data_IF_397402992938
#
_entry.id   IF_397402992938
#
_cell.length_a   1.000
_cell.length_b   1.000
_cell.length_c   1.000
_cell.angle_alpha   90.00
_cell.angle_beta   90.00
_cell.angle_gamma   90.00
#
_symmetry.space_group_name_H-M   'P 1'
#
loop_
_entity.id
_entity.type
_entity.pdbx_description
1 polymer ?
#
# COMPACT_ATOMS: atom_id res chain seq x y z
N UNK A 1 3.75 -44.79 33.17
CA UNK A 1 4.40 -43.92 33.16
C UNK A 1 4.81 -43.26 34.13
N UNK A 2 5.89 -42.52 34.31
CA UNK A 2 6.51 -42.18 35.00
C UNK A 2 5.43 -40.64 34.89
N UNK A 3 4.56 -39.92 36.55
CA UNK A 3 4.05 -38.64 36.57
C UNK A 3 4.73 -37.46 35.89
N UNK A 4 6.20 -37.47 36.04
CA UNK A 4 6.93 -36.14 35.07
C UNK A 4 6.44 -36.19 33.36
N UNK A 5 6.47 -37.02 32.83
CA UNK A 5 6.28 -37.68 31.81
C UNK A 5 4.32 -37.18 31.25
N UNK A 6 3.24 -37.24 32.56
CA UNK A 6 1.86 -36.89 31.99
C UNK A 6 1.94 -35.10 31.86
N UNK A 7 2.17 -34.86 33.02
CA UNK A 7 2.45 -33.63 32.95
C UNK A 7 3.28 -33.04 32.08
N UNK A 8 4.71 -33.08 31.39
CA UNK A 8 4.98 -32.92 30.18
C UNK A 8 4.39 -32.89 29.21
N UNK A 9 3.59 -33.99 29.05
CA UNK A 9 2.79 -33.67 27.83
C UNK A 9 1.46 -33.26 27.53
N UNK A 10 0.65 -33.18 28.60
CA UNK A 10 -0.04 -32.01 28.93
C UNK A 10 0.30 -30.02 28.93
N UNK A 11 1.73 -29.86 29.36
CA UNK A 11 1.95 -28.38 29.15
C UNK A 11 2.47 -28.59 27.61
N UNK A 12 2.91 -29.48 26.63
CA UNK A 12 2.61 -29.45 25.71
C UNK A 12 1.39 -29.24 24.52
N UNK A 13 0.70 -30.01 24.80
CA UNK A 13 -0.37 -29.84 24.07
C UNK A 13 -1.27 -28.43 24.76
N UNK A 14 -1.29 -27.91 25.92
CA UNK A 14 -1.55 -26.19 25.99
C UNK A 14 -1.31 -25.12 25.39
N UNK A 15 0.58 -25.78 25.20
CA UNK A 15 1.24 -24.58 23.91
C UNK A 15 0.52 -24.26 22.65
N UNK A 16 0.67 -25.55 22.07
CA UNK A 16 0.39 -26.02 20.90
C UNK A 16 -1.24 -25.24 20.26
N UNK A 17 -2.06 -24.96 21.95
CA UNK A 17 -3.46 -23.92 21.30
C UNK A 17 -3.40 -22.87 21.55
N UNK A 18 -2.23 -22.52 21.62
CA UNK A 18 -1.72 -20.78 22.07
C UNK A 18 -1.19 -20.16 20.81
N UNK A 19 -0.65 -21.29 20.12
CA UNK A 19 0.28 -21.13 19.15
C UNK A 19 -0.51 -20.44 17.64
N UNK A 20 -2.18 -20.81 17.70
CA UNK A 20 -2.99 -20.59 16.37
C UNK A 20 -3.49 -19.23 16.96
N UNK A 21 -2.50 -18.66 16.90
CA UNK A 21 -2.92 -16.84 16.09
C UNK A 21 -2.55 -16.92 15.23
N UNK A 22 -3.43 -16.68 14.31
CA UNK A 22 -3.43 -16.37 12.34
C UNK A 22 -2.58 -14.91 12.78
N UNK A 23 -1.60 -14.75 12.73
CA UNK A 23 -0.88 -13.36 11.94
C UNK A 23 -1.62 -12.67 11.08
N UNK A 24 -2.24 -12.49 11.13
CA UNK A 24 -3.30 -11.51 10.22
C UNK A 24 -2.35 -10.38 9.96
N UNK A 25 -1.01 -10.22 9.45
CA UNK A 25 -0.34 -9.40 9.06
C UNK A 25 -1.01 -8.54 8.67
N UNK A 26 -0.53 -7.02 8.90
CA UNK A 26 -1.35 -5.83 8.77
C UNK A 26 -2.79 -5.19 8.01
N UNK A 27 -2.98 -4.51 8.84
CA UNK A 27 -4.01 -3.69 7.55
C UNK A 27 -4.06 -3.77 6.66
N UNK A 28 -5.22 -4.77 5.96
CA UNK A 28 -5.03 -4.37 4.42
C UNK A 28 -5.28 -2.72 3.93
N UNK A 29 -3.96 -2.62 3.54
CA UNK A 29 -3.95 -1.53 2.95
C UNK A 29 -5.20 -1.92 1.88
N UNK A 30 -5.75 -0.56 1.10
CA UNK A 30 -6.97 -0.52 -0.15
C UNK A 30 -5.96 -1.40 -0.92
N UNK A 31 -5.94 -2.36 -1.67
CA UNK A 31 -5.08 -2.98 -2.97
C UNK A 31 -5.58 -1.94 -3.89
N UNK A 32 -4.38 -1.39 -4.47
CA UNK A 32 -4.91 -0.45 -6.03
C UNK A 32 -4.92 -1.62 -6.94
N UNK A 33 -5.28 -1.63 -7.87
CA UNK A 33 -5.98 -1.52 -8.93
C UNK A 33 -5.24 -1.43 -10.25
N UNK A 34 -4.98 -1.91 -11.07
CA UNK A 34 -4.10 -1.02 -12.55
C UNK A 34 -5.37 -0.34 -12.99
N UNK A 35 -6.51 -0.02 -12.82
CA UNK A 35 -7.41 0.67 -12.82
C UNK A 35 -7.43 2.16 -11.81
N UNK A 36 -7.18 1.49 -10.82
CA UNK A 36 -6.43 2.69 -9.89
C UNK A 36 -5.12 3.22 -10.66
N UNK A 37 -4.40 2.82 -10.65
CA UNK A 37 -2.79 3.23 -11.22
C UNK A 37 -3.45 4.44 -12.77
N UNK A 38 -3.74 3.76 -13.12
CA UNK A 38 -4.32 4.41 -14.90
C UNK A 38 -5.04 5.82 -14.48
N UNK A 39 -5.67 5.72 -13.58
CA UNK A 39 -7.12 6.49 -13.43
C UNK A 39 -6.01 7.88 -12.70
N UNK A 40 -5.19 7.66 -11.43
CA UNK A 40 -4.04 8.50 -11.14
C UNK A 40 -3.48 8.95 -12.49
N UNK A 41 -2.59 7.95 -13.35
CA UNK A 41 -1.55 8.57 -14.24
C UNK A 41 -2.10 9.80 -15.01
N UNK A 42 -3.33 8.95 -15.50
CA UNK A 42 -4.13 10.10 -16.22
C UNK A 42 -4.42 11.36 -15.79
N UNK A 43 -5.30 11.58 -14.42
CA UNK A 43 -5.39 12.81 -13.66
C UNK A 43 -4.55 13.79 -13.25
N UNK A 44 -3.01 13.31 -12.83
CA UNK A 44 -2.39 13.60 -11.88
C UNK A 44 -0.95 13.46 -12.92
N UNK A 45 -1.15 13.26 -13.96
CA UNK A 45 0.25 13.01 -14.98
C UNK A 45 0.77 13.99 -15.13
N UNK A 46 -0.04 15.41 -15.20
CA UNK A 46 0.89 17.09 -15.35
C UNK A 46 1.58 17.30 -13.95
N UNK A 47 1.39 16.62 -13.05
CA UNK A 47 2.36 16.78 -11.58
C UNK A 47 3.48 16.11 -11.47
N UNK A 48 3.10 15.14 -12.00
CA UNK A 48 4.08 13.92 -11.76
C UNK A 48 4.96 13.07 -12.58
N UNK A 49 5.04 14.31 -14.19
CA UNK A 49 6.07 13.63 -15.10
C UNK A 49 7.39 14.36 -15.17
N UNK A 50 8.68 13.35 -15.43
CA UNK A 50 9.60 13.66 -15.90
C UNK A 50 10.17 15.22 -16.48
N UNK A 51 10.63 16.20 -15.75
CA UNK A 51 11.11 17.83 -16.87
C UNK A 51 9.44 18.68 -16.34
N UNK A 52 8.58 18.02 -16.03
CA UNK A 52 7.49 18.87 -15.50
C UNK A 52 7.24 20.00 -14.23
N UNK A 53 6.58 20.76 -14.50
CA UNK A 53 7.00 22.50 -13.26
C UNK A 53 6.47 21.16 -12.13
N UNK A 54 6.83 21.58 -11.00
CA UNK A 54 6.62 20.76 -9.39
C UNK A 54 5.44 21.52 -8.81
N UNK A 55 4.25 22.14 -9.70
CA UNK A 55 3.17 22.43 -9.34
C UNK A 55 2.29 21.12 -8.53
N UNK A 56 1.45 22.14 -7.51
CA UNK A 56 0.60 21.17 -6.72
C UNK A 56 -0.64 21.24 -7.20
N UNK A 57 -1.60 19.91 -7.52
CA UNK A 57 -3.09 19.87 -7.65
C UNK A 57 -3.83 20.82 -6.88
N UNK A 58 -4.43 21.50 -7.26
CA UNK A 58 -5.84 22.13 -6.46
C UNK A 58 -6.50 21.01 -5.83
N UNK A 59 -6.71 21.48 -4.40
CA UNK A 59 -7.50 20.33 -3.63
C UNK A 59 -8.59 19.65 -4.17
N UNK A 60 -9.61 20.21 -4.73
CA UNK A 60 -10.82 19.89 -5.05
C UNK A 60 -10.50 19.41 -7.01
N UNK A 61 -9.45 19.28 -7.56
CA UNK A 61 -9.16 19.08 -9.11
C UNK A 61 -9.84 17.41 -8.96
N UNK A 62 -10.01 16.58 -10.45
CA UNK A 62 -10.04 15.36 -10.69
C UNK A 62 -8.52 14.92 -10.39
N UNK A 63 -7.51 15.02 -10.18
CA UNK A 63 -6.12 14.65 -9.50
C UNK A 63 -6.14 14.25 -8.27
N UNK A 64 -6.55 14.95 -7.20
CA UNK A 64 -6.80 14.84 -5.51
C UNK A 64 -8.14 14.08 -5.64
N UNK A 65 -9.20 14.24 -6.37
CA UNK A 65 -10.10 13.23 -6.32
C UNK A 65 -9.80 11.50 -6.56
N UNK A 66 -8.60 11.48 -7.26
CA UNK A 66 -8.41 10.46 -7.81
C UNK A 66 -7.28 9.71 -6.77
N UNK A 67 -6.18 10.88 -5.96
CA UNK A 67 -5.68 10.01 -5.33
C UNK A 67 -6.51 9.89 -3.71
N UNK A 68 -7.44 10.36 -3.48
CA UNK A 68 -8.55 9.93 -2.42
C UNK A 68 -8.95 8.72 -2.09
N UNK A 69 -8.35 8.31 -1.01
CA UNK A 69 -8.67 6.94 -0.31
C UNK A 69 -7.24 5.80 -0.98
N UNK A 70 -6.33 6.29 -1.70
CA UNK A 70 -5.56 5.43 -1.98
C UNK A 70 -4.38 5.72 -1.35
N UNK A 71 -3.54 4.50 -1.24
CA UNK A 71 -2.37 4.28 -0.91
C UNK A 71 -1.58 4.81 -2.20
N UNK A 72 -0.41 6.32 -2.07
CA UNK A 72 0.17 6.27 -3.28
C UNK A 72 1.60 5.83 -3.68
N UNK A 73 1.84 4.78 -2.78
CA UNK A 73 3.11 3.85 -2.42
C UNK A 73 2.77 2.67 -3.26
N UNK A 74 1.21 2.07 -3.04
CA UNK A 74 0.37 1.10 -3.82
C UNK A 74 0.52 1.21 -5.45
N UNK A 75 -0.11 2.47 -5.99
CA UNK A 75 0.00 2.75 -7.08
C UNK A 75 1.44 2.75 -8.03
N UNK A 76 2.40 3.95 -6.95
CA UNK A 76 4.06 3.48 -7.74
C UNK A 76 4.55 1.62 -7.89
N UNK A 77 3.72 1.01 -6.57
CA UNK A 77 4.19 -0.49 -6.98
C UNK A 77 3.71 -1.00 -8.19
N UNK A 78 2.32 -0.28 -8.61
CA UNK A 78 1.55 -0.73 -10.17
C UNK A 78 2.46 -0.46 -11.33
N UNK A 79 3.12 0.34 -11.64
CA UNK A 79 4.04 1.54 -12.51
C UNK A 79 4.84 0.43 -13.26
N UNK A 80 4.06 0.08 -14.52
CA UNK A 80 4.98 -0.66 -15.52
C UNK A 80 6.25 0.11 -15.89
N UNK A 81 7.25 -0.72 -16.87
CA UNK A 81 8.77 -0.27 -16.73
C UNK A 81 8.68 0.78 -17.39
N UNK A 82 7.29 1.20 -18.66
CA UNK A 82 7.38 2.40 -19.21
C UNK A 82 6.97 3.40 -18.54
N UNK A 83 6.08 3.42 -17.53
CA UNK A 83 5.40 4.53 -16.65
C UNK A 83 7.02 4.54 -15.99
N UNK A 84 7.51 4.21 -15.04
CA UNK A 84 8.45 4.61 -14.36
C UNK A 84 9.62 5.52 -15.05
N UNK A 85 9.71 4.88 -16.72
CA UNK A 85 10.58 6.03 -17.44
C UNK A 85 9.57 7.37 -17.82
N UNK A 86 8.36 7.49 -17.73
CA UNK A 86 7.44 8.63 -17.90
C UNK A 86 7.98 9.74 -16.27
N UNK A 87 7.10 9.06 -15.40
CA UNK A 87 7.02 9.72 -14.05
C UNK A 87 7.77 9.28 -12.95
N UNK A 88 7.91 10.56 -12.43
CA UNK A 88 8.41 10.19 -11.19
C UNK A 88 8.32 9.91 -9.88
N UNK A 89 8.77 8.77 -9.66
CA UNK A 89 7.84 7.94 -8.64
C UNK A 89 7.37 8.80 -7.09
N UNK A 90 8.64 9.74 -7.02
CA UNK A 90 8.68 10.42 -5.63
C UNK A 90 7.40 11.33 -5.64
N UNK A 91 7.34 12.19 -6.88
CA UNK A 91 5.75 12.88 -7.10
C UNK A 91 4.65 12.22 -6.96
N UNK A 92 4.52 11.02 -7.35
CA UNK A 92 3.62 10.24 -7.36
C UNK A 92 3.26 10.11 -5.76
N UNK A 93 4.27 9.85 -4.99
CA UNK A 93 4.00 9.54 -3.24
C UNK A 93 3.57 10.70 -2.79
N UNK A 94 4.38 12.29 -3.03
CA UNK A 94 3.89 13.41 -2.88
C UNK A 94 2.82 13.50 -2.73
N UNK A 95 1.83 13.31 -3.49
CA UNK A 95 0.39 13.54 -4.12
C UNK A 95 -0.61 13.04 -2.83
N UNK A 96 -0.37 12.57 -1.88
CA UNK A 96 -1.13 12.04 -0.60
C UNK A 96 -0.99 13.57 -0.07
N UNK A 97 0.36 13.94 0.43
CA UNK A 97 0.55 15.27 1.39
C UNK A 97 -0.03 16.57 0.37
N UNK A 98 0.02 16.61 -0.93
CA UNK A 98 -0.65 17.91 -2.05
C UNK A 98 -2.20 17.77 -1.72
N UNK A 99 -2.81 16.48 -1.38
CA UNK A 99 -4.30 16.41 -1.64
C UNK A 99 -4.94 16.41 -0.88
N UNK A 100 -4.09 16.42 0.36
CA UNK A 100 -4.82 16.49 2.49
C UNK A 100 -5.29 18.03 2.47
#
# INVERSE_FOLDING_TARGET
MKPQIVAALLLLLVCAMVSIHPVVGGKKRPRCTEEDNANVLKECGHYTRHGHPKELPHKHSPCCKAVEGHDMQCIVDLLTKDERGDYEQAAIIALEEACD
#
